data_IF_627830933745
#
_entry.id   IF_627830933745
#
_cell.length_a   1.000
_cell.length_b   1.000
_cell.length_c   1.000
_cell.angle_alpha   90.00
_cell.angle_beta   90.00
_cell.angle_gamma   90.00
#
_symmetry.space_group_name_H-M   'P 1'
#
loop_
_entity.id
_entity.type
_entity.pdbx_description
1 polymer ?
#
# COMPACT_ATOMS: atom_id res chain seq x y z
N UNK A 1 42.08 -19.52 2.11
CA UNK A 1 41.34 -19.75 1.67
C UNK A 1 39.86 -19.43 1.16
N UNK A 2 40.02 -18.64 -0.02
CA UNK A 2 38.96 -18.06 -1.05
C UNK A 2 38.02 -19.36 -1.21
N UNK A 3 36.82 -18.52 -0.66
CA UNK A 3 35.75 -19.29 -1.10
C UNK A 3 35.49 -18.84 -2.31
N UNK A 4 34.63 -19.85 -3.63
CA UNK A 4 34.79 -19.51 -4.78
C UNK A 4 33.47 -18.93 -4.95
N UNK A 5 32.91 -17.68 -5.39
CA UNK A 5 32.21 -17.32 -5.59
C UNK A 5 31.28 -17.76 -7.03
N UNK A 6 30.34 -18.68 -6.95
CA UNK A 6 29.62 -19.36 -8.22
C UNK A 6 28.93 -18.40 -9.48
N UNK A 7 29.06 -16.83 -8.77
CA UNK A 7 28.60 -16.17 -9.64
C UNK A 7 30.02 -15.11 -10.25
N UNK A 8 29.37 -14.82 -11.39
CA UNK A 8 30.44 -13.77 -11.88
C UNK A 8 29.96 -12.49 -11.56
N UNK A 9 30.57 -11.41 -11.43
CA UNK A 9 30.43 -10.09 -10.87
C UNK A 9 29.25 -9.52 -12.35
N UNK A 10 29.62 -10.02 -13.38
CA UNK A 10 28.34 -10.08 -14.41
C UNK A 10 26.59 -10.07 -14.21
N UNK A 11 27.18 -11.23 -13.84
CA UNK A 11 25.55 -11.94 -13.21
C UNK A 11 25.04 -11.37 -12.12
N UNK A 12 25.88 -11.47 -11.09
CA UNK A 12 25.15 -10.24 -9.97
C UNK A 12 25.13 -8.46 -9.95
N UNK A 13 25.20 -8.11 -10.61
CA UNK A 13 24.74 -7.02 -11.58
C UNK A 13 23.92 -7.11 -12.30
N UNK A 14 23.42 -8.19 -13.66
CA UNK A 14 22.06 -8.67 -14.11
C UNK A 14 21.33 -8.87 -13.27
N UNK A 15 21.12 -9.32 -11.94
CA UNK A 15 20.54 -9.96 -11.12
C UNK A 15 19.40 -8.65 -10.65
N UNK A 16 20.87 -7.69 -10.31
CA UNK A 16 20.53 -6.53 -8.91
C UNK A 16 19.25 -5.69 -10.08
N UNK A 17 20.07 -5.40 -11.48
CA UNK A 17 19.19 -4.43 -12.65
C UNK A 17 17.63 -5.03 -12.37
N UNK A 18 17.85 -6.72 -13.03
CA UNK A 18 16.54 -7.01 -12.86
C UNK A 18 15.67 -7.23 -11.96
N UNK A 19 15.91 -6.85 -10.63
CA UNK A 19 15.33 -6.70 -9.50
C UNK A 19 15.11 -5.24 -9.24
N UNK A 20 15.93 -4.55 -9.45
CA UNK A 20 15.36 -2.97 -9.46
C UNK A 20 14.44 -2.62 -10.78
N UNK A 21 14.56 -3.03 -12.24
CA UNK A 21 13.24 -2.85 -12.60
C UNK A 21 12.03 -3.43 -12.29
N UNK A 22 11.83 -5.13 -12.11
CA UNK A 22 10.94 -5.56 -11.65
C UNK A 22 10.26 -4.61 -10.51
N UNK A 23 11.11 -3.94 -9.67
CA UNK A 23 10.86 -3.43 -8.41
C UNK A 23 9.84 -2.30 -8.66
N UNK A 24 10.74 -1.06 -9.94
CA UNK A 24 9.97 -0.29 -10.97
C UNK A 24 8.46 -0.51 -11.45
N UNK A 25 8.58 -1.88 -12.49
CA UNK A 25 7.28 -1.94 -12.83
C UNK A 25 6.11 -2.49 -12.07
N UNK A 26 6.61 -3.11 -10.74
CA UNK A 26 5.13 -3.75 -9.81
C UNK A 26 4.93 -2.47 -8.83
N UNK A 27 5.93 -1.51 -9.16
CA UNK A 27 5.76 -0.35 -8.42
C UNK A 27 4.87 0.70 -8.44
N UNK A 28 4.96 0.82 -10.35
CA UNK A 28 3.69 1.62 -11.02
C UNK A 28 2.85 1.13 -11.46
N UNK A 29 2.23 -0.52 -11.81
CA UNK A 29 1.59 -1.45 -11.81
C UNK A 29 0.56 -1.05 -10.09
N UNK A 30 1.35 -0.87 -8.89
CA UNK A 30 0.48 -1.03 -7.59
C UNK A 30 -0.19 0.59 -7.80
N UNK A 31 0.66 1.74 -7.91
CA UNK A 31 0.55 3.04 -7.88
C UNK A 31 -0.66 3.47 -8.52
N UNK A 32 -0.39 3.28 -9.80
CA UNK A 32 -1.40 3.42 -11.71
C UNK A 32 -3.04 3.59 -10.32
N UNK A 33 -3.48 2.43 -9.90
CA UNK A 33 -4.77 2.58 -9.57
C UNK A 33 -5.06 3.66 -8.37
N UNK A 34 -4.33 3.99 -7.60
CA UNK A 34 -4.72 4.50 -6.43
C UNK A 34 -4.43 6.06 -7.51
N UNK A 35 -3.52 6.83 -7.68
CA UNK A 35 -3.71 7.48 -8.63
C UNK A 35 -4.58 8.07 -9.76
N UNK A 36 -5.21 7.30 -10.69
CA UNK A 36 -6.35 6.86 -11.25
C UNK A 36 -7.60 6.98 -10.38
N UNK A 37 -8.31 6.47 -9.21
CA UNK A 37 -9.04 7.00 -8.34
C UNK A 37 -8.91 8.16 -7.70
N UNK A 38 -7.37 8.77 -7.27
CA UNK A 38 -7.70 10.12 -6.94
C UNK A 38 -7.97 11.73 -8.07
N UNK A 39 -7.60 10.86 -9.30
CA UNK A 39 -7.93 11.68 -10.44
C UNK A 39 -9.62 11.86 -10.67
N UNK A 40 -10.08 10.44 -10.50
CA UNK A 40 -11.73 10.28 -11.00
C UNK A 40 -12.40 11.28 -9.78
N UNK A 41 -12.31 10.76 -8.44
CA UNK A 41 -12.67 11.35 -7.19
C UNK A 41 -12.73 12.91 -7.81
N UNK A 42 -11.27 13.54 -7.72
CA UNK A 42 -10.82 14.88 -7.94
C UNK A 42 -11.90 15.37 -9.38
N UNK A 43 -11.90 14.38 -9.88
CA UNK A 43 -12.97 14.96 -11.41
C UNK A 43 -14.56 14.59 -11.11
N UNK A 44 -15.05 14.14 -10.54
CA UNK A 44 -16.55 14.30 -9.98
C UNK A 44 -17.46 13.02 -10.36
N UNK A 45 -16.27 11.75 -10.78
CA UNK A 45 -16.79 10.22 -10.70
C UNK A 45 -16.23 9.55 -9.68
N UNK A 46 -16.53 9.20 -8.59
CA UNK A 46 -16.12 8.53 -7.38
C UNK A 46 -16.58 7.32 -7.54
N UNK A 47 -15.58 6.32 -7.99
CA UNK A 47 -15.58 4.55 -8.41
C UNK A 47 -15.68 4.02 -6.58
N UNK A 48 -16.59 4.11 -5.63
CA UNK A 48 -16.16 3.89 -4.06
C UNK A 48 -16.89 2.76 -3.93
N UNK A 49 -15.82 1.59 -3.16
CA UNK A 49 -16.52 0.62 -2.36
C UNK A 49 -16.96 0.82 -1.20
N UNK A 50 -18.21 0.41 -0.72
CA UNK A 50 -19.64 0.79 0.38
C UNK A 50 -19.41 -0.98 0.97
N UNK A 51 -19.05 -0.23 2.38
CA UNK A 51 -19.85 -1.72 3.05
C UNK A 51 -21.47 -1.49 3.19
N UNK A 52 -21.77 -2.96 2.84
CA UNK A 52 -23.26 -3.42 2.47
C UNK A 52 -23.93 -4.48 3.06
N UNK A 53 -25.28 -4.45 4.00
CA UNK A 53 -25.34 -5.85 3.99
C UNK A 53 -26.76 -5.50 3.76
N UNK A 54 -26.79 -6.50 2.74
CA UNK A 54 -27.74 -6.78 1.68
C UNK A 54 -28.33 -8.23 1.32
N UNK A 55 -29.86 -8.64 1.76
CA UNK A 55 -29.70 -10.63 1.51
C UNK A 55 -29.44 -10.29 0.12
N UNK A 56 -28.76 -11.29 -0.44
CA UNK A 56 -28.63 -12.11 -1.43
C UNK A 56 -30.33 -12.55 -2.21
N UNK A 57 -30.66 -11.98 -3.35
CA UNK A 57 -32.02 -12.35 -3.83
C UNK A 57 -32.17 -13.75 -4.70
N UNK A 58 -32.80 -14.66 -3.86
CA UNK A 58 -33.07 -16.02 -3.55
C UNK A 58 -33.82 -16.20 -4.85
N UNK A 59 -33.27 -16.57 -6.29
CA UNK A 59 -34.26 -17.35 -6.99
C UNK A 59 -34.17 -19.09 -7.10
N UNK A 60 -34.73 -19.39 -6.85
CA UNK A 60 -34.59 -20.72 -6.75
C UNK A 60 -34.53 -21.27 -8.44
N UNK A 61 -33.03 -21.92 -8.32
CA UNK A 61 -32.64 -22.77 -9.59
C UNK A 61 -33.67 -23.81 -9.12
N UNK A 62 -33.63 -24.27 -10.42
CA UNK A 62 -34.96 -25.71 -10.74
C UNK A 62 -33.88 -27.19 -10.48
N UNK A 63 -32.17 -26.84 -10.21
CA UNK A 63 -31.06 -27.74 -10.00
C UNK A 63 -31.33 -27.80 -8.52
N UNK A 64 -31.02 -28.46 -7.76
CA UNK A 64 -30.82 -28.81 -6.48
C UNK A 64 -29.98 -28.38 -5.33
N UNK A 65 -29.11 -27.59 -5.82
CA UNK A 65 -28.57 -26.26 -4.72
C UNK A 65 -29.34 -25.43 -3.98
N UNK A 66 -29.81 -25.33 -2.99
CA UNK A 66 -30.59 -24.49 -2.10
C UNK A 66 -29.28 -23.90 -1.78
N UNK A 67 -29.45 -22.40 -1.71
CA UNK A 67 -28.56 -21.40 -0.87
C UNK A 67 -29.00 -21.00 0.52
N UNK A 68 -28.35 -21.57 1.49
CA UNK A 68 -29.11 -21.72 2.56
C UNK A 68 -29.01 -20.33 3.80
N UNK A 69 -27.68 -19.46 3.20
CA UNK A 69 -27.25 -18.19 3.43
C UNK A 69 -26.49 -17.38 2.65
N UNK A 70 -26.34 -16.39 2.35
CA UNK A 70 -25.59 -15.37 1.08
C UNK A 70 -26.30 -13.86 1.28
N UNK A 71 -24.86 -13.37 1.74
CA UNK A 71 -24.95 -11.71 2.06
C UNK A 71 -24.01 -11.04 0.93
N UNK A 72 -23.95 -9.87 0.49
CA UNK A 72 -23.07 -8.90 0.38
C UNK A 72 -22.59 -8.19 1.13
N UNK A 73 -21.36 -7.81 1.31
CA UNK A 73 -20.31 -7.69 1.97
C UNK A 73 -19.86 -6.38 1.73
N UNK A 74 -19.46 -5.97 0.43
CA UNK A 74 -19.59 -5.00 -0.07
C UNK A 74 -20.02 -4.35 -1.41
N UNK A 75 -20.42 -2.94 -1.70
CA UNK A 75 -20.78 -2.64 -3.59
C UNK A 75 -19.77 -1.70 -3.88
N UNK A 76 -19.75 -1.83 -5.08
CA UNK A 76 -18.97 -1.04 -5.97
C UNK A 76 -20.17 -0.16 -6.20
N UNK A 77 -19.54 0.95 -5.90
CA UNK A 77 -20.84 2.32 -6.18
C UNK A 77 -19.56 3.25 -7.10
N UNK A 78 -20.51 3.51 -8.63
CA UNK A 78 -19.91 4.88 -8.93
C UNK A 78 -20.73 6.35 -8.93
N UNK A 79 -20.23 7.05 -8.09
CA UNK A 79 -21.46 8.56 -7.50
C UNK A 79 -20.71 9.50 -8.23
N UNK A 80 -21.98 10.40 -8.65
CA UNK A 80 -21.87 11.38 -8.77
C UNK A 80 -21.95 12.44 -8.19
N UNK A 81 -21.73 13.67 -7.93
CA UNK A 81 -22.66 14.78 -6.65
C UNK A 81 -22.26 14.64 -6.16
N UNK A 82 -21.15 13.70 -5.01
CA UNK A 82 -20.49 13.93 -3.78
C UNK A 82 -20.74 15.01 -3.08
N UNK A 83 -20.77 15.24 -1.79
CA UNK A 83 -21.01 16.39 -1.37
C UNK A 83 -18.88 16.73 -1.30
N UNK A 84 -18.92 18.16 -1.19
CA UNK A 84 -16.88 18.51 -1.10
C UNK A 84 -16.43 17.73 -0.22
N UNK A 85 -17.10 18.02 0.98
CA UNK A 85 -16.21 17.06 2.17
C UNK A 85 -15.79 15.70 1.93
N UNK A 86 -16.58 14.77 1.66
CA UNK A 86 -16.80 13.09 1.69
C UNK A 86 -15.40 13.65 0.15
N UNK A 87 -15.74 13.67 -0.73
CA UNK A 87 -14.62 14.24 -1.70
C UNK A 87 -12.87 14.28 -1.84
N UNK A 88 -12.94 15.26 -0.66
CA UNK A 88 -11.62 15.95 -0.36
C UNK A 88 -10.93 14.72 0.40
N UNK A 89 -11.80 14.11 1.50
CA UNK A 89 -11.05 13.25 1.86
C UNK A 89 -11.26 11.87 1.43
N UNK A 90 -11.24 11.67 0.01
CA UNK A 90 -11.72 10.37 -0.20
C UNK A 90 -10.01 10.97 -1.52
N UNK A 91 -9.95 11.74 -2.07
CA UNK A 91 -9.13 12.22 -2.64
C UNK A 91 -7.99 12.29 -2.11
N UNK A 92 -7.92 12.80 -0.62
CA UNK A 92 -6.62 12.92 -0.08
C UNK A 92 -6.44 11.33 0.65
N UNK A 93 -7.47 10.76 0.64
CA UNK A 93 -6.73 9.44 1.26
C UNK A 93 -6.22 8.28 -0.33
N UNK A 94 -6.85 8.62 -1.33
CA UNK A 94 -5.81 7.89 -2.37
C UNK A 94 -5.14 8.74 -2.92
N UNK A 95 -4.62 9.88 -2.53
CA UNK A 95 -3.30 10.52 -2.89
C UNK A 95 -2.16 10.02 -2.33
N UNK A 96 -2.76 9.91 -0.52
CA UNK A 96 -1.80 9.72 0.59
C UNK A 96 -1.62 8.06 0.50
N UNK A 97 -2.71 7.23 -0.23
CA UNK A 97 -2.27 5.78 -0.84
C UNK A 97 -0.96 6.08 -1.64
N UNK A 98 -0.78 6.58 -2.76
CA UNK A 98 -0.69 6.51 -3.74
C UNK A 98 1.15 7.05 -3.27
N UNK A 99 1.10 7.91 -2.62
CA UNK A 99 2.49 8.57 -2.13
C UNK A 99 3.41 7.53 -2.11
N UNK A 100 2.45 6.83 -0.57
CA UNK A 100 3.19 5.82 0.44
C UNK A 100 3.74 4.81 -0.82
N UNK A 101 3.09 4.38 -1.46
CA UNK A 101 3.77 3.16 -2.57
C UNK A 101 4.62 3.62 -3.46
N UNK A 102 4.65 5.01 -4.03
CA UNK A 102 5.79 5.55 -4.98
C UNK A 102 6.95 5.98 -3.65
N UNK A 103 6.58 6.25 -2.63
CA UNK A 103 7.97 6.21 -1.30
C UNK A 103 8.46 5.07 -1.28
N UNK A 104 7.84 4.17 -0.78
CA UNK A 104 8.32 2.60 -0.84
C UNK A 104 9.31 2.16 -1.84
N UNK A 105 8.37 2.08 -3.24
CA UNK A 105 8.89 1.50 -4.70
C UNK A 105 10.54 1.92 -4.44
N UNK A 106 10.22 3.57 -4.10
CA UNK A 106 11.65 4.25 -4.89
C UNK A 106 12.76 4.22 -3.75
N UNK A 107 12.42 3.56 -2.21
CA UNK A 107 13.39 3.20 -1.57
C UNK A 107 13.80 1.67 -1.77
N UNK A 108 13.27 1.10 -2.17
CA UNK A 108 13.41 -0.58 -2.39
C UNK A 108 14.14 -0.50 -3.69
N UNK A 109 13.76 0.26 -5.10
CA UNK A 109 14.99 0.53 -6.03
C UNK A 109 16.40 1.18 -5.15
N UNK A 110 16.41 2.58 -4.72
CA UNK A 110 17.30 3.01 -4.52
C UNK A 110 17.76 2.11 -3.46
N UNK A 111 17.77 1.22 -2.92
CA UNK A 111 18.53 -0.29 -2.27
C UNK A 111 18.95 -1.07 -2.95
N UNK A 112 18.29 -1.44 -4.17
CA UNK A 112 19.03 -2.23 -5.03
C UNK A 112 19.95 -1.42 -5.84
N UNK A 113 20.01 -0.43 -6.17
CA UNK A 113 21.11 0.59 -7.05
C UNK A 113 22.17 0.55 -6.08
N UNK A 114 21.64 1.29 -4.51
CA UNK A 114 22.79 1.26 -3.81
C UNK A 114 24.00 0.10 -3.64
N UNK A 115 23.41 -1.30 -3.65
CA UNK A 115 23.90 -2.60 -3.59
C UNK A 115 24.88 -2.66 -5.34
N UNK A 116 24.45 -2.36 -6.16
CA UNK A 116 24.82 -2.05 -6.85
C UNK A 116 26.40 -1.42 -7.31
N UNK A 117 25.65 -0.50 -6.94
CA UNK A 117 27.30 0.56 -6.40
C UNK A 117 28.73 0.80 -5.45
N UNK A 118 28.56 -0.76 -5.30
CA UNK A 118 29.26 -1.44 -3.97
C UNK A 118 29.45 -0.90 -2.92
N UNK A 119 28.40 0.10 -2.25
CA UNK A 119 27.79 0.94 -1.19
C UNK A 119 27.21 0.24 -0.25
N UNK A 120 27.34 -1.38 -0.09
CA UNK A 120 26.39 -2.08 0.89
C UNK A 120 26.27 -1.67 2.19
N UNK A 121 26.97 -0.50 2.99
CA UNK A 121 27.27 0.28 4.25
C UNK A 121 26.88 1.85 4.07
N UNK A 122 26.94 2.29 3.32
CA UNK A 122 26.52 3.98 3.60
C UNK A 122 25.02 3.93 4.11
N UNK A 123 25.36 5.61 4.94
CA UNK A 123 23.99 6.10 5.70
C UNK A 123 22.90 5.85 4.85
N UNK A 124 22.99 5.73 3.62
CA UNK A 124 21.74 5.89 2.49
C UNK A 124 20.98 4.65 2.14
N UNK A 125 21.57 3.55 3.27
CA UNK A 125 20.63 2.46 3.41
C UNK A 125 19.70 2.75 4.24
N UNK A 126 19.82 3.29 5.56
CA UNK A 126 19.52 3.37 6.91
C UNK A 126 18.41 4.22 6.74
N UNK A 127 18.48 5.39 5.87
CA UNK A 127 17.39 6.62 5.48
C UNK A 127 16.65 6.06 4.36
N UNK A 128 17.44 5.24 4.01
CA UNK A 128 16.17 4.68 2.63
C UNK A 128 15.04 3.48 3.55
N UNK A 129 15.67 2.68 4.52
CA UNK A 129 14.91 1.68 5.08
C UNK A 129 13.89 2.50 6.23
N UNK A 130 14.61 3.68 6.76
CA UNK A 130 13.66 4.68 7.68
C UNK A 130 12.43 5.17 6.72
N UNK A 131 12.87 5.97 5.55
CA UNK A 131 11.98 6.81 4.91
C UNK A 131 10.90 5.35 4.03
N UNK A 132 11.67 4.53 3.81
CA UNK A 132 10.29 3.11 3.42
C UNK A 132 9.19 2.82 4.62
N UNK A 133 9.76 2.78 6.32
CA UNK A 133 9.13 2.23 7.18
C UNK A 133 8.06 3.66 7.40
N UNK A 134 8.49 4.22 7.48
CA UNK A 134 7.92 5.30 7.80
C UNK A 134 6.59 5.99 6.97
N UNK A 135 6.95 5.85 5.63
CA UNK A 135 6.38 6.11 4.13
C UNK A 135 4.82 4.64 4.53
N UNK A 136 5.47 3.54 4.91
CA UNK A 136 4.19 2.79 5.15
C UNK A 136 3.46 3.09 6.31
N UNK A 137 3.89 3.06 7.42
CA UNK A 137 3.35 3.11 8.87
C UNK A 137 2.44 4.88 9.09
N UNK A 138 3.04 5.49 8.64
CA UNK A 138 2.28 6.95 8.62
C UNK A 138 1.20 7.15 7.77
N UNK A 139 1.64 6.57 5.85
CA UNK A 139 0.93 7.01 5.12
C UNK A 139 0.00 5.80 4.84
N UNK A 140 0.31 4.82 5.44
CA UNK A 140 -1.04 3.65 5.62
C UNK A 140 -1.99 4.07 6.81
N UNK A 141 -1.86 4.81 7.56
CA UNK A 141 -2.49 5.05 8.99
C UNK A 141 -3.53 6.30 8.17
N UNK A 142 -2.95 7.51 7.25
CA UNK A 142 -3.55 8.34 6.91
C UNK A 142 -4.00 8.22 5.52
N UNK A 143 -3.96 7.21 5.14
CA UNK A 143 -4.59 7.24 3.67
C UNK A 143 -5.78 5.60 4.40
N UNK A 144 -5.67 5.16 5.05
CA UNK A 144 -6.40 4.47 5.90
C UNK A 144 -8.03 5.38 6.35
N UNK A 145 -7.22 5.96 7.43
CA UNK A 145 -8.19 7.02 8.14
C UNK A 145 -9.25 8.14 7.09
N UNK A 146 -8.08 8.84 6.68
CA UNK A 146 -8.79 9.49 5.43
C UNK A 146 -9.56 9.24 4.39
N UNK A 147 -9.35 8.12 3.97
CA UNK A 147 -10.34 7.24 2.98
C UNK A 147 -11.52 6.40 3.93
N UNK A 148 -11.27 5.82 4.67
CA UNK A 148 -12.31 5.25 6.00
C UNK A 148 -13.51 6.20 5.92
N UNK A 149 -13.13 7.64 6.77
CA UNK A 149 -14.08 8.50 6.89
C UNK A 149 -14.77 9.00 5.73
N UNK A 150 -14.13 9.17 4.25
CA UNK A 150 -14.65 9.66 3.19
C UNK A 150 -15.62 8.33 2.92
N UNK A 151 -15.64 7.14 3.29
CA UNK A 151 -16.04 5.91 2.70
C UNK A 151 -17.19 6.35 3.65
N UNK A 152 -17.11 6.69 4.75
CA UNK A 152 -18.62 6.54 5.96
C UNK A 152 -19.17 7.35 5.45
N UNK A 153 -19.05 8.98 5.28
CA UNK A 153 -19.56 10.05 4.63
C UNK A 153 -20.58 9.83 3.31
N UNK A 154 -19.92 8.98 2.27
CA UNK A 154 -20.43 8.28 1.52
C UNK A 154 -21.24 7.71 1.45
N UNK A 155 -21.23 6.73 2.39
CA UNK A 155 -22.19 5.58 2.66
C UNK A 155 -23.45 6.53 3.09
N UNK A 156 -23.15 7.48 4.07
CA UNK A 156 -24.47 8.44 4.50
C UNK A 156 -25.08 9.52 3.81
N UNK A 157 -24.44 9.78 2.89
CA UNK A 157 -24.84 10.60 1.63
C UNK A 157 -25.50 9.79 0.64
N UNK A 158 -25.50 8.68 0.32
CA UNK A 158 -25.75 7.69 -0.60
C UNK A 158 -27.06 6.85 -0.08
N UNK A 159 -26.68 6.44 1.09
CA UNK A 159 -28.25 5.34 2.06
C UNK A 159 -29.43 5.75 1.66
N UNK A 160 -30.22 7.37 1.77
CA UNK A 160 -31.35 7.92 1.50
C UNK A 160 -31.85 7.44 0.05
N UNK A 161 -30.55 7.14 -1.19
CA UNK A 161 -31.33 6.58 -2.81
C UNK A 161 -30.84 5.82 -2.22
N UNK A 162 -30.28 4.36 -1.87
CA UNK A 162 -30.22 3.10 -2.10
C UNK A 162 -31.11 2.56 -1.03
N UNK A 163 -31.52 2.95 -0.39
CA UNK A 163 -32.73 2.42 0.55
C UNK A 163 -32.19 1.64 2.38
N UNK A 164 -31.31 2.49 2.40
CA UNK A 164 -30.53 2.19 3.86
C UNK A 164 -29.56 0.84 4.05
N UNK A 165 -29.49 0.67 2.43
CA UNK A 165 -28.72 -0.69 2.50
C UNK A 165 -27.18 -0.68 2.58
N UNK A 166 -26.82 0.54 2.32
CA UNK A 166 -25.46 0.77 3.84
C UNK A 166 -24.86 0.63 4.51
N UNK A 167 -23.69 0.27 4.83
CA UNK A 167 -23.48 0.31 6.50
C UNK A 167 -22.34 1.33 6.47
N UNK A 168 -22.68 2.75 7.47
CA UNK A 168 -21.72 3.79 7.52
C UNK A 168 -20.29 2.92 8.66
N UNK A 169 -19.20 2.51 7.57
CA UNK A 169 -18.17 2.12 8.55
C UNK A 169 -17.16 1.86 7.02
N UNK A 170 -16.23 1.28 8.08
CA UNK A 170 -15.10 0.86 6.45
C UNK A 170 -14.16 -0.33 7.26
N UNK A 171 -13.93 -0.74 6.53
CA UNK A 171 -12.42 -2.27 6.88
C UNK A 171 -11.31 -1.34 6.67
N UNK A 172 -10.87 -1.87 7.96
CA UNK A 172 -9.30 -1.44 7.77
C UNK A 172 -8.45 -2.56 7.95
N UNK A 173 -7.77 -2.68 7.29
CA UNK A 173 -6.42 -3.84 7.20
C UNK A 173 -5.34 -3.57 7.78
N UNK A 174 -4.68 -3.90 9.25
CA UNK A 174 -3.41 -3.56 10.12
C UNK A 174 -2.30 -4.09 9.35
N UNK A 175 -2.12 -5.15 8.15
CA UNK A 175 -1.26 -5.92 8.04
C UNK A 175 0.04 -4.74 7.74
N UNK A 176 -0.13 -4.39 6.50
CA UNK A 176 0.74 -2.92 5.94
C UNK A 176 1.33 -2.17 7.09
N UNK A 177 0.19 -1.65 8.16
CA UNK A 177 1.33 -0.83 8.86
C UNK A 177 2.25 -1.53 9.97
N UNK A 178 1.63 -2.94 10.13
CA UNK A 178 2.42 -3.72 11.11
C UNK A 178 4.16 -4.14 9.70
N UNK A 179 3.61 -4.60 8.81
CA UNK A 179 4.89 -3.92 7.28
C UNK A 179 5.46 -3.30 7.83
N UNK A 180 5.25 -2.47 8.01
CA UNK A 180 6.08 -0.78 7.84
C UNK A 180 6.71 -0.65 9.33
N UNK A 181 6.19 -1.47 10.46
CA UNK A 181 6.87 -1.15 11.68
C UNK A 181 7.66 -1.98 11.83
N UNK A 182 7.92 -3.61 11.17
CA UNK A 182 8.87 -4.42 10.69
C UNK A 182 10.28 -3.88 10.23
N UNK A 183 9.58 -3.20 9.12
CA UNK A 183 10.74 -2.38 8.28
C UNK A 183 11.76 -1.35 8.96
N UNK A 184 10.79 -0.18 9.82
CA UNK A 184 11.48 0.72 11.05
C UNK A 184 12.25 -0.34 12.21
N UNK A 185 11.73 -1.13 12.48
CA UNK A 185 12.66 -2.59 13.09
C UNK A 185 13.84 -2.30 13.00
N UNK A 186 13.90 -3.05 11.41
CA UNK A 186 15.08 -3.09 10.86
C UNK A 186 15.92 -2.29 10.34
N UNK A 187 15.22 -1.39 10.32
CA UNK A 187 16.28 0.19 10.48
C UNK A 187 17.21 -0.14 11.43
N UNK A 188 16.44 -0.02 12.81
CA UNK A 188 17.42 0.00 13.92
C UNK A 188 18.34 -1.22 14.41
N UNK A 189 17.78 -2.14 13.69
CA UNK A 189 18.93 -3.01 13.51
C UNK A 189 20.61 -2.68 12.50
N UNK A 190 20.14 -2.59 11.33
CA UNK A 190 21.38 -2.05 10.63
C UNK A 190 21.94 -0.97 10.84
N UNK A 191 21.46 -0.32 11.65
CA UNK A 191 22.29 1.27 12.69
C UNK A 191 22.70 0.65 13.86
N UNK A 192 22.36 -0.27 14.71
CA UNK A 192 23.19 -1.04 15.13
C UNK A 192 24.74 -1.93 14.62
N UNK A 193 24.14 -2.49 13.99
CA UNK A 193 25.13 -3.35 13.00
C UNK A 193 26.38 -2.28 12.55
N UNK A 194 26.08 -1.28 11.97
CA UNK A 194 26.88 -0.77 11.62
C UNK A 194 28.12 0.25 12.44
N UNK A 195 27.16 0.85 13.78
CA UNK A 195 28.13 1.14 14.94
C UNK A 195 29.09 0.30 15.45
N UNK A 196 28.59 -1.23 15.80
CA UNK A 196 29.21 -2.29 15.99
C UNK A 196 30.40 -2.89 15.32
N UNK A 197 30.14 -2.37 13.96
CA UNK A 197 31.43 -2.73 12.99
C UNK A 197 32.88 -1.46 13.13
N UNK A 198 32.00 -0.19 13.05
CA UNK A 198 32.91 0.63 13.45
C UNK A 198 33.76 0.64 14.62
N UNK A 199 33.26 0.32 15.66
CA UNK A 199 34.03 0.21 17.29
C UNK A 199 34.77 -1.24 16.84
N UNK A 200 34.59 -2.49 15.92
CA UNK A 200 36.06 -3.15 15.99
C UNK A 200 37.02 -2.43 14.59
N UNK A 201 37.08 -2.03 13.78
CA UNK A 201 37.63 -1.11 13.01
C UNK A 201 38.59 -0.24 13.88
N UNK A 202 38.32 0.41 14.85
CA UNK A 202 38.82 1.10 15.76
C UNK A 202 40.33 0.48 16.50
N UNK A 203 39.87 -1.08 16.97
CA UNK A 203 40.86 -1.22 17.79
C UNK A 203 41.82 -2.24 17.03
N UNK A 204 42.06 -2.27 15.74
CA UNK A 204 42.94 -2.99 14.47
C UNK A 204 43.98 -1.42 14.19
#
# INVERSE_FOLDING_TARGET
>A
MENPSWVSARMERGIVVLFAAAGLVMGFALALPAIRAAVDIAGGSATISLLTEADVPRTSSSDGAVITSATFDSARVVAEGLSGHARTLLTFGAAFSALTTLLTVSAVVLFFLLLMWRRPFHRALITATQVAGSALLIGGILSAGLGGLGRMMAADELNPAAGDVFVIGFSFDPVWMLVGLGVLALSVVFTYGTRLQRDTEGLV
#
